data_IF_999481879374
#
_entry.id   IF_999481879374
#
_cell.length_a   1.000
_cell.length_b   1.000
_cell.length_c   1.000
_cell.angle_alpha   90.00
_cell.angle_beta   90.00
_cell.angle_gamma   90.00
#
_symmetry.space_group_name_H-M   'P 1'
#
loop_
_entity.id
_entity.type
_entity.pdbx_description
1 polymer ?
#
# COMPACT_ATOMS: atom_id res chain seq x y z
N UNK A 1 22.06 -24.86 16.29
CA UNK A 1 21.55 -24.29 15.10
C UNK A 1 22.58 -23.18 14.57
N UNK A 2 23.22 -23.21 13.56
CA UNK A 2 24.12 -22.19 13.27
C UNK A 2 23.43 -20.95 13.11
N UNK A 3 23.81 -19.54 13.54
CA UNK A 3 23.14 -18.47 13.12
C UNK A 3 23.77 -18.85 11.51
N UNK A 4 22.37 -18.08 10.80
CA UNK A 4 22.84 -17.72 9.56
C UNK A 4 23.88 -16.38 9.27
N UNK A 5 24.78 -16.35 8.38
CA UNK A 5 25.48 -14.66 8.14
C UNK A 5 24.63 -14.46 7.86
N UNK A 6 25.23 -12.60 9.01
CA UNK A 6 24.38 -11.34 8.35
C UNK A 6 23.52 -11.51 6.93
N UNK A 7 24.61 -11.99 5.75
CA UNK A 7 24.07 -11.94 4.40
C UNK A 7 22.76 -12.70 3.91
N UNK A 8 22.69 -13.39 5.23
CA UNK A 8 21.39 -14.18 4.51
C UNK A 8 19.73 -14.24 5.95
N UNK A 9 20.10 -13.29 6.68
CA UNK A 9 18.80 -13.00 7.23
C UNK A 9 17.95 -12.57 6.34
N UNK A 10 16.82 -13.41 7.66
CA UNK A 10 15.38 -13.15 6.67
C UNK A 10 15.37 -14.18 5.66
N UNK A 11 15.81 -15.24 5.51
CA UNK A 11 15.96 -16.40 3.90
C UNK A 11 16.11 -17.49 4.82
N UNK A 12 15.13 -18.30 3.95
CA UNK A 12 14.99 -19.98 4.51
C UNK A 12 15.48 -20.39 3.63
N UNK A 13 16.25 -21.93 4.42
CA UNK A 13 17.42 -22.54 3.53
C UNK A 13 16.74 -22.99 2.36
N UNK A 14 15.79 -23.05 2.11
CA UNK A 14 14.19 -23.39 0.91
C UNK A 14 14.63 -21.82 0.05
N UNK A 15 14.47 -20.91 0.24
CA UNK A 15 14.51 -19.63 -0.59
C UNK A 15 15.73 -19.50 -1.25
N UNK A 16 16.56 -19.81 -0.36
CA UNK A 16 18.04 -19.62 -0.69
C UNK A 16 18.66 -20.83 -1.73
N UNK A 17 18.31 -21.98 -1.52
CA UNK A 17 18.40 -23.17 -2.46
C UNK A 17 17.89 -22.30 -3.74
N UNK A 18 16.29 -21.96 -4.07
CA UNK A 18 15.92 -21.76 -4.91
C UNK A 18 16.82 -20.55 -5.71
N UNK A 19 17.01 -19.55 -5.37
CA UNK A 19 17.96 -18.31 -5.97
C UNK A 19 19.27 -18.76 -6.16
N UNK A 20 19.62 -19.36 -6.02
CA UNK A 20 21.42 -19.97 -6.24
C UNK A 20 20.90 -21.16 -7.49
N UNK A 21 19.67 -22.06 -7.43
CA UNK A 21 19.22 -22.82 -8.77
C UNK A 21 19.30 -21.78 -9.38
N UNK A 22 18.34 -20.91 -9.47
CA UNK A 22 17.89 -19.75 -10.66
C UNK A 22 18.90 -19.31 -10.86
N UNK A 23 19.96 -19.44 -10.40
CA UNK A 23 21.12 -18.31 -10.73
C UNK A 23 21.87 -19.49 -11.45
N UNK A 24 22.46 -20.14 -11.22
CA UNK A 24 22.88 -21.74 -11.48
C UNK A 24 22.25 -21.89 -13.36
N UNK A 25 20.90 -22.18 -13.11
CA UNK A 25 20.70 -22.34 -14.52
C UNK A 25 20.67 -21.73 -15.35
N UNK A 26 20.99 -20.09 -14.98
CA UNK A 26 20.87 -19.19 -15.99
C UNK A 26 22.26 -19.13 -16.74
N UNK A 27 23.56 -19.97 -16.07
CA UNK A 27 25.08 -19.82 -16.79
C UNK A 27 25.01 -21.14 -17.57
N UNK A 28 24.16 -21.82 -17.44
CA UNK A 28 24.40 -23.28 -18.25
C UNK A 28 23.16 -22.52 -19.43
N UNK A 29 24.20 -23.37 -20.49
CA UNK A 29 23.51 -23.47 -22.22
C UNK A 29 21.70 -23.67 -22.18
N UNK A 30 21.01 -22.83 -21.87
CA UNK A 30 19.59 -23.15 -22.29
C UNK A 30 18.90 -22.23 -23.31
N UNK A 31 18.49 -23.31 -24.01
CA UNK A 31 17.61 -22.84 -25.16
C UNK A 31 16.22 -22.22 -24.49
N UNK A 32 15.55 -23.18 -23.77
CA UNK A 32 14.19 -23.11 -23.19
C UNK A 32 14.26 -21.78 -22.64
N UNK A 33 13.32 -20.83 -22.92
CA UNK A 33 12.75 -19.52 -22.11
C UNK A 33 12.33 -19.69 -21.28
N UNK A 34 11.33 -20.75 -20.84
CA UNK A 34 11.36 -20.88 -19.66
C UNK A 34 11.99 -20.69 -18.25
N UNK A 35 13.01 -21.03 -18.59
CA UNK A 35 14.22 -21.08 -17.51
C UNK A 35 14.77 -19.57 -17.36
N UNK A 36 14.84 -19.15 -18.16
CA UNK A 36 15.21 -17.47 -18.25
C UNK A 36 14.35 -16.69 -17.88
N UNK A 37 13.00 -16.85 -17.65
CA UNK A 37 12.01 -16.30 -17.36
C UNK A 37 12.06 -16.41 -16.24
N UNK A 38 11.92 -17.47 -15.25
CA UNK A 38 11.69 -18.33 -14.03
C UNK A 38 12.96 -17.58 -13.08
N UNK A 39 14.26 -17.01 -13.99
CA UNK A 39 15.33 -16.18 -13.20
C UNK A 39 15.14 -14.69 -13.25
N UNK A 40 14.56 -14.49 -14.03
CA UNK A 40 14.40 -13.23 -14.47
C UNK A 40 13.05 -12.68 -13.55
N UNK A 41 12.62 -13.51 -12.82
CA UNK A 41 11.24 -13.22 -12.14
C UNK A 41 11.00 -13.41 -10.91
N UNK A 42 11.54 -15.13 -9.97
CA UNK A 42 11.74 -15.32 -8.62
C UNK A 42 12.00 -14.40 -8.37
N UNK A 43 13.09 -13.91 -7.82
CA UNK A 43 14.07 -12.56 -7.33
C UNK A 43 12.07 -11.71 -6.78
N UNK A 44 11.24 -11.86 -7.41
CA UNK A 44 10.51 -10.26 -7.76
C UNK A 44 9.05 -11.29 -7.44
N UNK A 45 9.19 -12.58 -7.24
CA UNK A 45 7.93 -12.94 -6.75
C UNK A 45 7.31 -13.54 -7.85
N UNK A 46 7.32 -13.28 -9.10
CA UNK A 46 6.68 -13.91 -9.89
C UNK A 46 7.19 -15.69 -10.69
N UNK A 47 7.97 -15.65 -10.62
CA UNK A 47 8.67 -17.37 -10.72
C UNK A 47 8.09 -18.33 -10.72
N UNK A 48 6.61 -18.49 -10.23
CA UNK A 48 6.12 -19.69 -9.32
C UNK A 48 5.51 -20.21 -10.49
N UNK A 49 5.28 -20.27 -11.54
CA UNK A 49 4.00 -20.91 -12.66
C UNK A 49 2.82 -19.86 -12.37
N UNK A 50 3.00 -18.94 -12.07
CA UNK A 50 1.11 -17.88 -11.81
C UNK A 50 1.84 -17.13 -12.96
N UNK A 51 0.95 -17.71 -14.21
CA UNK A 51 0.80 -16.63 -15.52
C UNK A 51 -0.09 -15.16 -15.23
N UNK A 52 -0.43 -14.45 -15.70
CA UNK A 52 -1.03 -13.42 -16.31
C UNK A 52 -2.32 -14.23 -16.84
N UNK A 53 -3.65 -13.35 -16.59
CA UNK A 53 -4.39 -14.03 -17.24
C UNK A 53 -4.73 -13.78 -18.67
N UNK A 54 -3.67 -13.67 -19.07
CA UNK A 54 -3.69 -13.24 -20.42
C UNK A 54 -2.56 -13.86 -21.28
N UNK A 55 -1.61 -14.73 -20.86
CA UNK A 55 -0.79 -15.82 -21.27
C UNK A 55 -0.89 -17.11 -21.04
N UNK A 56 -1.11 -18.11 -21.67
CA UNK A 56 -0.83 -19.28 -21.26
C UNK A 56 0.13 -19.76 -20.22
N UNK A 57 -0.51 -20.75 -19.25
CA UNK A 57 0.30 -21.11 -18.44
C UNK A 57 1.56 -22.49 -19.33
N UNK A 58 2.80 -21.68 -19.37
CA UNK A 58 3.94 -21.90 -19.49
C UNK A 58 4.51 -22.73 -18.45
N UNK A 59 4.00 -24.13 -18.35
CA UNK A 59 4.36 -24.69 -17.10
C UNK A 59 5.84 -25.18 -17.46
N UNK A 60 7.28 -25.05 -16.39
CA UNK A 60 8.21 -24.97 -16.55
C UNK A 60 8.60 -27.06 -17.30
N UNK A 61 9.46 -27.23 -17.87
CA UNK A 61 9.62 -28.03 -18.52
C UNK A 61 9.72 -29.53 -17.21
N UNK A 62 9.05 -30.75 -17.79
CA UNK A 62 8.99 -31.54 -16.84
C UNK A 62 10.36 -32.36 -16.65
N UNK A 63 10.27 -33.12 -15.43
CA UNK A 63 11.69 -33.79 -14.78
C UNK A 63 12.14 -34.30 -16.45
N UNK A 64 11.22 -35.05 -16.87
CA UNK A 64 12.01 -36.10 -17.96
C UNK A 64 12.00 -35.15 -18.75
N UNK A 65 12.11 -34.40 -19.61
CA UNK A 65 12.27 -33.27 -20.45
C UNK A 65 13.80 -32.87 -20.74
N UNK A 66 14.16 -32.94 -19.09
CA UNK A 66 16.12 -32.34 -18.81
C UNK A 66 17.14 -33.50 -18.95
N UNK A 67 18.40 -33.50 -19.39
CA UNK A 67 19.31 -34.54 -19.25
C UNK A 67 20.62 -33.92 -18.54
N UNK A 68 21.48 -34.47 -17.24
CA UNK A 68 22.37 -33.42 -16.96
C UNK A 68 22.70 -32.54 -15.98
N UNK A 69 23.10 -31.79 -16.06
CA UNK A 69 23.76 -30.93 -14.75
C UNK A 69 22.48 -30.02 -14.56
N UNK A 70 21.30 -29.81 -15.70
CA UNK A 70 20.32 -28.98 -15.80
C UNK A 70 19.21 -29.44 -14.99
N UNK A 71 18.95 -31.01 -14.76
CA UNK A 71 18.26 -31.57 -14.00
C UNK A 71 18.36 -31.10 -12.33
N UNK A 72 19.12 -31.67 -12.12
CA UNK A 72 20.04 -31.46 -10.87
C UNK A 72 19.19 -30.08 -10.19
N UNK A 73 19.67 -29.10 -10.90
CA UNK A 73 19.14 -27.40 -10.30
C UNK A 73 17.95 -27.33 -10.74
N UNK A 74 17.21 -27.73 -11.57
CA UNK A 74 15.47 -27.74 -11.50
C UNK A 74 14.91 -28.21 -10.64
N UNK A 75 15.77 -29.75 -10.38
CA UNK A 75 14.91 -30.06 -9.26
C UNK A 75 15.01 -29.30 -7.67
N UNK A 76 16.21 -28.58 -7.74
CA UNK A 76 16.68 -27.48 -6.88
C UNK A 76 16.00 -26.21 -6.49
N UNK A 77 15.52 -26.23 -8.19
CA UNK A 77 14.66 -25.00 -8.33
C UNK A 77 13.40 -25.19 -7.29
N UNK A 78 12.60 -26.56 -7.80
CA UNK A 78 11.36 -26.95 -8.05
C UNK A 78 10.98 -27.50 -6.34
N UNK A 79 11.81 -27.73 -5.62
CA UNK A 79 12.24 -27.87 -4.07
C UNK A 79 10.65 -28.92 -3.41
N UNK A 80 10.27 -27.85 -2.26
CA UNK A 80 9.43 -28.08 -1.53
C UNK A 80 8.32 -26.78 -1.96
N UNK A 81 7.00 -27.12 -2.54
CA UNK A 81 6.31 -25.98 -2.88
C UNK A 81 6.28 -24.54 -1.78
N UNK A 82 7.04 -23.69 -2.81
CA UNK A 82 6.78 -22.26 -2.33
C UNK A 82 5.82 -21.46 -2.57
N UNK A 83 5.05 -21.13 -1.80
CA UNK A 83 4.09 -20.12 -1.20
C UNK A 83 4.67 -18.49 -1.26
N UNK A 84 3.92 -17.81 -2.50
CA UNK A 84 3.79 -16.04 -2.93
C UNK A 84 4.24 -15.52 -1.26
N UNK A 85 3.40 -16.01 -0.60
CA UNK A 85 2.96 -15.36 0.86
C UNK A 85 4.40 -15.35 2.25
N UNK A 86 5.22 -16.62 1.67
CA UNK A 86 6.70 -16.50 1.99
C UNK A 86 7.91 -16.10 1.45
N UNK A 87 7.60 -14.87 0.45
CA UNK A 87 8.20 -15.10 -0.58
C UNK A 87 9.65 -14.14 0.44
N UNK A 88 10.90 -14.01 0.59
CA UNK A 88 11.51 -13.12 1.29
C UNK A 88 11.78 -11.50 0.83
N UNK A 89 11.07 -11.57 -0.24
CA UNK A 89 10.93 -9.90 -0.76
C UNK A 89 9.58 -8.90 -0.05
N UNK A 90 8.69 -10.16 -0.26
CA UNK A 90 7.39 -9.87 0.33
C UNK A 90 7.54 -9.63 2.23
N UNK A 91 7.61 -11.10 2.61
CA UNK A 91 7.86 -10.48 4.42
C UNK A 91 8.68 -9.20 4.25
N UNK A 92 10.00 -8.85 3.96
CA UNK A 92 10.83 -8.02 3.74
C UNK A 92 9.89 -6.41 3.53
N UNK A 93 9.17 -6.57 2.61
CA UNK A 93 8.44 -5.57 2.54
C UNK A 93 7.14 -5.27 3.64
N UNK A 94 6.29 -6.05 3.77
CA UNK A 94 5.93 -6.43 4.95
C UNK A 94 6.41 -6.04 6.21
N UNK A 95 7.37 -6.15 6.95
CA UNK A 95 8.04 -5.69 8.00
C UNK A 95 8.27 -4.39 7.92
N UNK A 96 8.95 -3.88 6.59
CA UNK A 96 9.16 -2.36 6.60
C UNK A 96 8.14 -1.28 6.79
N UNK A 97 6.90 -2.06 6.11
CA UNK A 97 5.27 -1.36 5.86
C UNK A 97 5.06 -1.14 7.29
N UNK A 98 4.72 -2.28 7.92
CA UNK A 98 4.14 -2.47 9.09
C UNK A 98 5.09 -1.76 10.25
N UNK A 99 6.24 -1.44 10.29
CA UNK A 99 6.69 -0.50 11.24
C UNK A 99 6.73 0.76 10.47
N UNK A 100 5.91 1.45 9.63
CA UNK A 100 6.08 2.66 9.68
C UNK A 100 4.16 2.60 10.06
N UNK A 101 3.31 1.67 9.37
CA UNK A 101 1.95 2.04 9.98
C UNK A 101 2.07 1.88 11.28
N UNK A 102 2.62 1.09 12.10
CA UNK A 102 2.59 0.88 13.46
C UNK A 102 2.49 2.22 14.68
N UNK A 103 3.35 3.38 13.55
CA UNK A 103 3.88 4.94 14.06
C UNK A 103 2.60 5.92 13.51
N UNK A 104 1.25 5.52 12.86
CA UNK A 104 0.75 6.13 12.03
C UNK A 104 0.69 7.01 10.98
N UNK A 105 1.70 6.00 10.21
CA UNK A 105 2.90 7.23 9.00
C UNK A 105 1.93 5.97 7.41
N UNK A 106 2.00 6.82 6.49
CA UNK A 106 1.00 6.36 5.29
C UNK A 106 2.82 5.82 4.32
N UNK A 107 2.69 4.37 4.04
CA UNK A 107 3.29 4.16 2.67
C UNK A 107 2.69 3.98 1.39
N UNK A 108 3.04 4.34 -0.06
CA UNK A 108 3.06 4.22 -1.01
C UNK A 108 4.03 3.49 -1.39
N UNK A 109 3.70 2.26 -2.42
CA UNK A 109 4.19 0.95 -2.62
C UNK A 109 4.01 0.94 -4.35
N UNK A 110 5.56 0.87 -4.69
CA UNK A 110 5.54 0.88 -6.23
C UNK A 110 6.07 -0.76 -6.70
N UNK A 111 5.20 -1.09 -7.94
CA UNK A 111 5.39 -2.26 -8.36
C UNK A 111 5.25 -2.71 -9.86
N UNK A 112 5.93 -3.25 -10.33
CA UNK A 112 5.31 -3.78 -11.82
C UNK A 112 4.34 -5.31 -12.05
N UNK A 113 4.46 -6.03 -11.08
CA UNK A 113 4.10 -7.35 -11.03
C UNK A 113 2.77 -7.39 -10.40
N UNK A 114 1.61 -7.55 -10.76
CA UNK A 114 0.31 -7.71 -10.10
C UNK A 114 0.63 -8.70 -8.87
N UNK A 115 0.51 -9.92 -9.36
CA UNK A 115 0.61 -11.36 -8.45
C UNK A 115 1.30 -10.90 -7.40
N UNK A 116 2.38 -10.42 -6.72
CA UNK A 116 3.43 -10.02 -6.00
C UNK A 116 2.69 -8.82 -4.84
N UNK A 117 1.98 -7.89 -6.20
CA UNK A 117 1.37 -6.83 -5.14
C UNK A 117 0.12 -7.17 -4.37
N UNK A 118 -0.60 -8.31 -5.29
CA UNK A 118 -2.05 -8.85 -4.48
C UNK A 118 -1.60 -9.84 -3.16
N UNK A 119 -0.75 -9.91 -3.23
CA UNK A 119 0.15 -10.85 -2.10
C UNK A 119 0.69 -10.19 -0.94
N UNK A 120 1.39 -9.11 -1.89
CA UNK A 120 1.44 -8.06 -0.55
C UNK A 120 0.79 -7.49 0.07
N UNK A 121 -0.31 -7.03 -0.71
CA UNK A 121 -2.02 -6.43 -0.09
C UNK A 121 -3.01 -6.99 0.68
N UNK A 122 -2.85 -8.95 0.37
CA UNK A 122 -3.65 -9.81 1.31
C UNK A 122 -2.82 -10.40 2.24
N UNK A 123 -1.33 -10.39 2.15
CA UNK A 123 -0.89 -10.38 3.51
C UNK A 123 -0.89 -9.33 4.64
N UNK A 124 -0.54 -8.34 3.64
CA UNK A 124 -0.97 -7.00 5.06
C UNK A 124 -2.41 -6.63 5.71
N UNK A 125 -3.43 -7.36 5.36
CA UNK A 125 -4.49 -7.60 5.30
C UNK A 125 -4.63 -8.23 6.68
N UNK A 126 -4.25 -9.14 5.62
CA UNK A 126 -4.50 -10.97 7.02
C UNK A 126 -3.50 -10.28 8.22
N UNK A 127 -2.58 -10.17 8.23
CA UNK A 127 -1.92 -9.43 9.23
C UNK A 127 -2.52 -8.08 10.34
N UNK A 128 -2.60 -7.56 10.20
CA UNK A 128 -3.62 -6.51 10.38
C UNK A 128 -5.03 -6.94 11.13
N UNK A 129 -5.91 -7.59 10.40
CA UNK A 129 -6.98 -8.47 10.93
C UNK A 129 -6.62 -9.07 11.99
N UNK A 130 -5.51 -9.94 12.20
CA UNK A 130 -4.98 -10.96 13.53
C UNK A 130 -4.53 -10.21 14.46
N UNK A 131 -4.20 -9.24 13.62
CA UNK A 131 -3.68 -7.81 15.42
C UNK A 131 -4.69 -7.90 16.00
N UNK A 132 -6.30 -7.16 15.12
CA UNK A 132 -7.28 -6.68 15.90
C UNK A 132 -7.65 -7.46 16.05
N UNK A 133 -7.61 -8.68 15.79
CA UNK A 133 -8.50 -9.66 16.59
C UNK A 133 -7.62 -10.15 17.88
N UNK A 134 -6.53 -9.89 18.06
CA UNK A 134 -6.19 -10.19 19.30
C UNK A 134 -5.95 -9.65 20.39
N UNK A 135 -6.07 -8.25 20.06
CA UNK A 135 -6.12 -6.71 20.63
C UNK A 135 -7.82 -6.44 21.32
N UNK A 136 -8.91 -7.35 20.69
CA UNK A 136 -9.72 -6.87 21.06
C UNK A 136 -10.56 -5.84 19.81
N UNK A 137 -9.97 -5.05 19.32
CA UNK A 137 -10.27 -4.12 18.59
C UNK A 137 -11.42 -4.65 17.10
N UNK A 138 -12.14 -3.83 16.50
CA UNK A 138 -12.98 -3.77 15.75
C UNK A 138 -12.09 -4.36 14.06
N UNK A 139 -12.77 -5.31 13.11
CA UNK A 139 -12.39 -5.58 11.86
C UNK A 139 -13.60 -5.59 11.07
N UNK A 140 -13.41 -4.43 10.12
CA UNK A 140 -15.11 -4.30 9.14
C UNK A 140 -15.14 -5.43 8.38
N UNK A 141 -15.09 -6.56 8.51
CA UNK A 141 -15.44 -7.91 7.50
C UNK A 141 -16.12 -9.22 8.95
N UNK A 142 -17.63 -9.77 8.68
CA UNK A 142 -18.01 -10.81 8.99
C UNK A 142 -17.73 -12.44 8.81
N UNK A 143 -16.49 -12.04 7.52
CA UNK A 143 -16.46 -13.56 7.67
C UNK A 143 -15.26 -13.26 6.20
N UNK A 144 -14.21 -13.94 6.28
CA UNK A 144 -13.22 -14.03 5.55
C UNK A 144 -13.37 -14.24 3.97
N UNK A 145 -12.90 -13.58 2.77
CA UNK A 145 -13.36 -13.95 1.41
C UNK A 145 -12.16 -15.09 1.28
N UNK A 146 -12.73 -15.99 0.02
CA UNK A 146 -12.04 -17.41 0.11
C UNK A 146 -10.34 -17.05 -0.93
N UNK A 147 -10.14 -15.98 -1.34
CA UNK A 147 -9.02 -15.46 -1.87
C UNK A 147 -7.85 -15.05 -0.71
N UNK A 148 -8.36 -14.48 0.49
CA UNK A 148 -7.47 -14.24 1.48
C UNK A 148 -7.21 -15.35 2.39
N UNK A 149 -7.77 -16.91 2.58
CA UNK A 149 -7.50 -17.45 3.02
C UNK A 149 -5.89 -17.97 3.13
N UNK A 150 -5.31 -18.37 1.89
CA UNK A 150 -3.66 -18.72 1.56
C UNK A 150 -3.24 -17.48 2.68
N UNK A 151 -3.07 -16.02 2.42
CA UNK A 151 -2.77 -14.93 3.17
C UNK A 151 -2.51 -15.16 4.69
N UNK A 152 -3.90 -15.09 5.11
CA UNK A 152 -4.10 -15.67 6.82
C UNK A 152 -3.53 -16.50 7.14
N UNK A 153 -3.56 -17.77 6.76
CA UNK A 153 -2.75 -19.09 6.90
C UNK A 153 -1.45 -18.86 7.19
N UNK A 154 -0.79 -18.41 6.11
CA UNK A 154 0.97 -17.70 5.91
C UNK A 154 0.62 -17.00 7.03
N UNK A 155 0.31 -16.17 7.44
CA UNK A 155 0.25 -14.62 8.75
C UNK A 155 0.05 -15.54 9.92
N UNK A 156 -0.66 -16.66 10.35
CA UNK A 156 -1.03 -17.54 11.43
C UNK A 156 0.95 -17.86 12.05
N UNK A 157 1.26 -18.35 10.68
CA UNK A 157 2.68 -19.27 11.05
C UNK A 157 3.51 -17.97 12.23
N UNK A 158 3.34 -16.62 11.82
CA UNK A 158 3.80 -15.59 12.90
C UNK A 158 3.00 -15.43 14.17
N UNK A 159 4.22 -16.46 15.38
CA UNK A 159 3.62 -16.53 16.65
C UNK A 159 2.72 -15.31 17.63
N UNK A 160 3.35 -14.14 17.01
CA UNK A 160 2.98 -12.93 17.63
C UNK A 160 1.10 -13.10 17.35
N UNK A 161 1.31 -13.14 16.04
CA UNK A 161 -0.07 -12.82 15.53
C UNK A 161 -0.97 -14.10 15.51
N UNK A 162 -0.66 -15.31 16.23
CA UNK A 162 -1.38 -16.43 16.32
C UNK A 162 -2.72 -15.99 17.23
N UNK A 163 -3.92 -16.06 16.85
CA UNK A 163 -5.29 -15.81 18.01
C UNK A 163 -6.17 -17.10 18.54
N UNK A 164 -5.92 -17.86 17.28
CA UNK A 164 -6.47 -19.56 17.64
C UNK A 164 -5.75 -20.56 17.31
N UNK A 165 -5.89 -21.62 18.24
CA UNK A 165 -5.56 -23.17 17.48
C UNK A 165 -6.43 -23.89 16.06
N UNK A 166 -7.88 -23.16 16.69
CA UNK A 166 -8.92 -23.55 15.79
C UNK A 166 -8.56 -23.43 13.99
N UNK A 167 -7.56 -22.75 13.24
CA UNK A 167 -7.42 -22.17 12.00
C UNK A 167 -8.60 -21.26 11.73
N UNK A 168 -9.10 -21.38 9.84
CA UNK A 168 -9.77 -20.47 9.70
C UNK A 168 -11.34 -20.56 10.52
N UNK A 169 -11.95 -21.59 10.61
CA UNK A 169 -12.83 -21.69 11.00
C UNK A 169 -13.42 -21.31 11.78
N UNK A 170 -12.28 -21.34 13.24
CA UNK A 170 -12.38 -20.73 14.47
C UNK A 170 -12.27 -18.99 14.27
N UNK A 171 -11.20 -18.30 13.37
CA UNK A 171 -11.31 -16.98 12.98
C UNK A 171 -12.79 -16.25 11.98
N UNK A 172 -13.14 -17.10 11.48
CA UNK A 172 -14.61 -16.89 11.01
C UNK A 172 -15.87 -16.48 11.79
N UNK A 173 -16.03 -18.05 12.77
CA UNK A 173 -16.62 -17.56 13.78
C UNK A 173 -16.50 -16.36 14.98
N UNK A 174 -14.92 -15.96 15.37
CA UNK A 174 -14.43 -14.99 15.96
C UNK A 174 -15.26 -13.81 14.65
N UNK A 175 -14.82 -13.64 14.03
CA UNK A 175 -15.23 -12.52 13.44
C UNK A 175 -16.58 -12.36 13.38
N UNK A 176 -17.38 -13.04 12.97
CA UNK A 176 -18.95 -13.22 13.04
C UNK A 176 -19.33 -12.56 14.30
N UNK A 177 -19.14 -13.30 15.27
CA UNK A 177 -19.13 -12.99 16.51
C UNK A 177 -19.26 -11.33 16.85
N UNK A 178 -18.10 -11.19 16.91
CA UNK A 178 -17.85 -9.31 16.76
C UNK A 178 -18.15 -8.81 15.90
N UNK A 179 -18.30 -8.91 14.46
CA UNK A 179 -18.99 -8.50 13.74
C UNK A 179 -20.86 -7.84 14.32
N UNK A 180 -20.85 -9.36 14.76
CA UNK A 180 -22.45 -8.45 15.43
C UNK A 180 -22.83 -7.94 16.54
N UNK A 181 -21.83 -8.10 17.45
CA UNK A 181 -21.31 -7.25 18.63
C UNK A 181 -21.09 -6.03 18.36
N UNK A 182 -20.38 -5.88 17.41
CA UNK A 182 -20.15 -4.00 16.96
C UNK A 182 -21.39 -3.57 16.05
N UNK A 183 -21.76 -4.18 15.31
CA UNK A 183 -23.27 -3.91 14.46
C UNK A 183 -24.60 -3.80 15.39
N UNK A 184 -24.35 -4.71 16.57
CA UNK A 184 -25.15 -4.30 17.44
C UNK A 184 -25.45 -2.61 18.35
N UNK A 185 -24.02 -2.32 18.78
CA UNK A 185 -23.93 -1.30 19.07
C UNK A 185 -23.35 -0.01 18.68
N UNK A 186 -23.48 -0.19 16.87
CA UNK A 186 -23.42 0.75 16.17
C UNK A 186 -24.51 0.62 15.85
N UNK A 187 -25.35 -0.10 16.02
CA UNK A 187 -26.92 0.59 15.60
C UNK A 187 -27.37 1.07 17.04
N UNK A 188 -26.92 0.95 18.03
CA UNK A 188 -27.72 1.40 19.09
C UNK A 188 -27.31 2.77 18.93
N UNK A 189 -25.61 3.37 18.48
CA UNK A 189 -25.39 4.57 18.36
C UNK A 189 -25.75 5.63 16.99
N UNK A 190 -26.05 4.47 16.35
CA UNK A 190 -26.63 5.27 15.23
C UNK A 190 -28.31 5.64 15.23
N UNK A 191 -29.38 4.94 16.24
CA UNK A 191 -30.22 5.35 16.92
C UNK A 191 -30.16 6.14 17.77
N UNK A 192 -29.17 6.49 18.70
CA UNK A 192 -29.20 7.60 19.43
C UNK A 192 -29.10 8.62 18.12
N UNK A 193 -27.75 9.00 17.39
CA UNK A 193 -27.96 9.82 16.59
C UNK A 193 -28.99 10.34 16.10
N UNK A 194 -29.80 9.54 15.52
CA UNK A 194 -30.86 9.49 14.25
C UNK A 194 -32.03 10.26 15.55
N UNK A 195 -31.81 9.79 16.75
CA UNK A 195 -32.74 10.76 17.39
C UNK A 195 -32.52 12.10 17.63
N UNK A 196 -31.36 12.47 17.44
CA UNK A 196 -30.74 13.84 17.51
C UNK A 196 -30.95 14.56 16.51
N UNK A 197 -30.40 13.83 15.89
CA UNK A 197 -31.07 14.43 14.01
C UNK A 197 -32.92 14.91 13.72
N UNK A 198 -33.22 14.18 14.37
CA UNK A 198 -34.46 14.07 14.15
C UNK A 198 -35.22 15.54 15.57
N UNK A 199 -34.69 15.69 16.49
CA UNK A 199 -35.33 16.88 16.80
C UNK A 199 -34.73 18.20 16.46
N UNK A 200 -33.56 17.99 15.22
CA UNK A 200 -33.48 19.32 14.64
C UNK A 200 -33.93 19.19 13.30
N UNK A 201 -34.70 18.29 12.65
CA UNK A 201 -35.32 18.27 11.37
C UNK A 201 -36.62 18.99 11.29
N UNK A 202 -36.67 19.50 12.18
CA UNK A 202 -38.47 20.65 11.89
C UNK A 202 -37.74 21.90 11.84
N UNK A 203 -37.01 22.12 11.87
CA UNK A 203 -36.26 23.44 11.83
C UNK A 203 -34.99 23.60 10.89
N UNK A 204 -34.49 22.33 10.13
CA UNK A 204 -33.50 22.36 9.17
C UNK A 204 -33.99 21.02 7.97
N UNK A 205 -34.07 21.60 6.97
CA UNK A 205 -33.94 20.67 6.00
C UNK A 205 -33.09 19.82 5.33
N UNK A 206 -31.94 19.77 5.92
CA UNK A 206 -30.90 19.17 5.70
C UNK A 206 -30.26 18.12 6.73
N UNK A 207 -31.27 18.07 8.36
CA UNK A 207 -31.04 17.64 8.93
C UNK A 207 -32.51 16.39 8.49
N UNK A 208 -33.37 16.93 8.29
CA UNK A 208 -34.36 16.26 7.47
C UNK A 208 -34.11 14.84 6.58
N UNK A 209 -33.32 15.52 5.57
CA UNK A 209 -32.73 15.19 4.50
C UNK A 209 -31.85 13.79 4.95
N UNK A 210 -31.06 14.21 6.12
CA UNK A 210 -29.72 13.35 7.02
C UNK A 210 -30.78 12.01 7.67
N UNK A 211 -31.49 12.40 8.44
CA UNK A 211 -32.41 11.43 8.94
C UNK A 211 -33.21 10.23 8.37
N UNK A 212 -33.68 11.05 6.56
CA UNK A 212 -34.35 10.07 5.96
C UNK A 212 -32.78 9.28 5.33
N UNK A 213 -31.47 9.75 4.83
CA UNK A 213 -30.32 8.39 5.09
C UNK A 213 -29.84 7.71 6.27
N UNK A 214 -30.40 7.91 7.57
CA UNK A 214 -30.02 6.37 8.83
C UNK A 214 -31.19 6.40 8.85
N UNK A 215 -32.10 6.00 8.40
CA UNK A 215 -33.81 5.38 8.26
C UNK A 215 -33.39 3.65 8.30
N UNK A 216 -33.47 3.22 8.96
CA UNK A 216 -33.14 1.47 9.28
C UNK A 216 -34.54 1.19 8.72
N UNK A 217 -34.87 0.20 7.49
CA UNK A 217 -36.32 -0.61 7.27
C UNK A 217 -35.88 -1.77 7.91
N UNK A 218 -36.51 -1.72 8.53
CA UNK A 218 -37.81 -3.07 9.58
C UNK A 218 -37.33 -4.41 9.21
N UNK A 219 -37.43 -4.54 7.41
CA UNK A 219 -37.00 -5.72 7.31
C UNK A 219 -35.43 -6.64 6.89
N UNK A 220 -34.64 -5.70 7.70
CA UNK A 220 -33.66 -6.56 7.93
C UNK A 220 -32.31 -6.62 5.98
N UNK A 221 -33.11 -6.50 5.19
CA UNK A 221 -32.38 -6.30 3.73
C UNK A 221 -32.70 -4.73 3.05
N UNK A 222 -31.33 -4.12 3.25
CA UNK A 222 -30.89 -2.93 3.24
C UNK A 222 -31.34 -1.43 3.72
N UNK A 223 -30.35 -0.73 4.43
CA UNK A 223 -30.81 0.87 4.59
C UNK A 223 -30.67 1.64 3.11
N UNK A 224 -31.98 2.53 3.07
CA UNK A 224 -31.86 3.18 1.56
C UNK A 224 -30.45 4.15 2.05
N UNK A 225 -29.43 3.20 1.01
CA UNK A 225 -28.12 3.91 1.50
C UNK A 225 -27.03 3.37 2.09
N UNK A 226 -25.74 2.89 1.74
CA UNK A 226 -24.86 2.49 2.74
C UNK A 226 -24.53 3.08 3.79
N UNK A 227 -24.90 3.38 4.94
CA UNK A 227 -24.60 4.30 6.17
C UNK A 227 -23.20 4.21 6.11
N UNK A 228 -22.41 3.13 6.15
CA UNK A 228 -20.79 3.16 6.07
C UNK A 228 -20.47 3.75 5.24
N UNK A 229 -20.69 3.92 3.46
CA UNK A 229 -19.93 5.13 3.00
C UNK A 229 -20.83 6.53 3.19
N UNK A 230 -21.84 6.74 4.11
CA UNK A 230 -21.99 7.98 4.22
C UNK A 230 -20.88 8.66 6.15
N UNK A 231 -20.91 7.37 6.45
CA UNK A 231 -19.67 7.50 7.71
C UNK A 231 -18.04 7.92 7.36
N UNK A 232 -18.34 7.07 6.24
CA UNK A 232 -16.70 7.52 6.03
C UNK A 232 -16.50 8.31 5.09
N UNK A 233 -17.39 8.99 4.22
CA UNK A 233 -17.13 10.43 3.72
C UNK A 233 -17.81 11.23 4.67
N UNK A 234 -18.13 11.27 5.98
CA UNK A 234 -18.41 12.46 6.95
C UNK A 234 -16.76 12.19 7.80
N UNK A 235 -16.90 11.17 8.58
CA UNK A 235 -15.33 11.10 9.20
C UNK A 235 -13.76 11.53 8.60
N UNK A 236 -14.13 11.40 7.08
CA UNK A 236 -13.16 12.68 5.91
C UNK A 236 -13.08 13.73 6.31
N UNK A 237 -13.92 14.44 6.84
CA UNK A 237 -14.50 15.72 6.88
C UNK A 237 -13.88 16.29 8.48
N UNK A 238 -13.49 15.45 9.36
CA UNK A 238 -13.47 15.25 10.46
C UNK A 238 -12.07 15.36 11.01
N UNK A 239 -11.42 16.78 12.29
CA UNK A 239 -10.48 17.05 12.62
C UNK A 239 -10.17 16.17 13.72
N UNK A 240 -11.10 15.19 14.23
CA UNK A 240 -10.49 14.09 15.60
C UNK A 240 -11.51 12.96 15.06
N UNK A 241 -10.92 11.98 14.82
CA UNK A 241 -11.34 10.20 14.89
C UNK A 241 -11.85 10.29 16.23
N UNK A 242 -11.33 10.16 16.75
CA UNK A 242 -11.48 9.55 18.58
C UNK A 242 -12.62 10.12 19.38
N UNK A 243 -13.44 11.43 18.80
CA UNK A 243 -14.33 11.50 19.30
C UNK A 243 -15.86 10.72 19.15
N UNK A 244 -16.76 10.52 20.24
CA UNK A 244 -17.83 10.03 19.52
C UNK A 244 -18.94 10.82 19.08
N UNK A 245 -19.47 10.60 17.75
CA UNK A 245 -20.38 11.51 17.15
C UNK A 245 -21.25 12.47 17.67
N UNK A 246 -21.40 13.73 17.60
CA UNK A 246 -22.72 14.39 17.76
C UNK A 246 -23.92 14.30 16.61
N UNK A 247 -25.19 14.67 16.85
CA UNK A 247 -25.91 15.03 16.06
C UNK A 247 -25.49 16.60 15.24
N UNK A 248 -25.24 17.34 16.02
CA UNK A 248 -24.55 18.43 15.40
C UNK A 248 -23.80 18.56 14.49
N UNK A 249 -22.39 18.07 14.88
CA UNK A 249 -21.21 17.85 14.58
C UNK A 249 -21.73 17.18 13.15
N UNK A 250 -22.35 15.53 13.12
CA UNK A 250 -22.90 15.40 11.82
C UNK A 250 -23.52 16.21 10.43
N UNK A 251 -24.23 17.12 11.20
CA UNK A 251 -25.53 17.69 10.58
C UNK A 251 -24.48 18.43 9.96
N UNK A 252 -23.69 19.56 10.32
CA UNK A 252 -22.16 20.36 9.98
C UNK A 252 -21.28 19.86 8.97
N UNK A 253 -20.81 18.90 9.62
CA UNK A 253 -20.31 18.07 8.20
C UNK A 253 -20.56 17.64 6.99
N UNK A 254 -22.21 16.94 7.27
CA UNK A 254 -22.92 17.06 6.34
C UNK A 254 -23.18 17.73 4.96
N UNK A 255 -23.41 18.82 5.48
CA UNK A 255 -24.02 19.94 4.90
C UNK A 255 -23.00 20.81 3.95
N UNK A 256 -21.65 20.29 4.55
CA UNK A 256 -20.65 20.80 3.90
C UNK A 256 -19.52 20.03 2.82
N UNK A 257 -20.42 18.56 3.01
CA UNK A 257 -20.70 18.01 1.98
C UNK A 257 -21.34 18.20 0.86
N UNK A 258 -22.89 18.44 1.42
CA UNK A 258 -23.41 18.90 0.17
C UNK A 258 -22.80 19.98 -0.64
N UNK A 259 -22.65 21.26 0.25
CA UNK A 259 -22.04 22.12 -0.58
C UNK A 259 -21.00 21.89 -1.56
N UNK A 260 -20.07 20.96 -1.07
CA UNK A 260 -19.13 20.67 -2.11
C UNK A 260 -19.51 19.81 -3.20
N UNK A 261 -21.04 19.27 -3.24
CA UNK A 261 -21.42 18.43 -4.22
C UNK A 261 -22.32 19.38 -5.18
N UNK A 262 -22.37 20.19 -4.75
CA UNK A 262 -23.31 21.61 -5.45
C UNK A 262 -22.69 21.98 -6.29
N UNK A 263 -23.29 23.29 -7.11
CA UNK A 263 -22.50 23.53 -8.12
C UNK A 263 -23.28 25.00 -8.30
N UNK A 264 -22.46 26.07 -8.36
CA UNK A 264 -22.85 27.94 -8.79
C UNK A 264 -24.34 28.06 -9.53
N UNK A 265 -24.95 26.35 -10.17
CA UNK A 265 -26.21 26.92 -10.82
C UNK A 265 -27.30 27.34 -9.28
N UNK A 266 -27.73 28.48 -9.56
CA UNK A 266 -28.79 29.39 -8.11
C UNK A 266 -29.87 27.89 -7.97
N UNK A 267 -30.21 27.10 -8.80
CA UNK A 267 -31.35 26.49 -8.38
C UNK A 267 -31.09 24.62 -9.03
N UNK A 268 -30.46 24.30 -8.16
CA UNK A 268 -30.05 22.66 -8.02
C UNK A 268 -31.39 22.57 -7.66
N UNK A 269 -32.42 21.22 -8.43
CA UNK A 269 -33.28 20.70 -7.58
C UNK A 269 -32.70 19.58 -6.84
N UNK A 270 -33.44 19.41 -5.64
CA UNK A 270 -33.11 18.06 -4.30
C UNK A 270 -32.84 16.84 -4.80
N UNK A 271 -33.64 16.29 -6.39
CA UNK A 271 -33.36 15.01 -6.90
C UNK A 271 -32.40 15.23 -7.65
N UNK A 272 -31.23 16.22 -8.07
CA UNK A 272 -30.10 15.85 -8.67
C UNK A 272 -29.00 15.76 -7.81
N UNK A 273 -29.10 16.78 -6.44
CA UNK A 273 -28.46 16.57 -5.17
C UNK A 273 -28.07 15.18 -4.57
N UNK A 274 -29.42 14.65 -4.58
CA UNK A 274 -29.41 13.36 -3.78
C UNK A 274 -28.70 12.36 -4.71
N UNK A 275 -29.14 12.65 -6.14
CA UNK A 275 -28.41 11.37 -7.07
C UNK A 275 -26.90 11.67 -6.97
N UNK A 276 -26.11 12.88 -7.01
CA UNK A 276 -25.07 12.61 -7.22
C UNK A 276 -24.26 12.27 -5.46
N UNK A 277 -25.26 12.84 -4.95
CA UNK A 277 -25.00 11.92 -3.29
C UNK A 277 -24.71 10.53 -3.36
N UNK A 278 -25.65 9.67 -3.68
CA UNK A 278 -25.95 8.97 -4.10
C UNK A 278 -24.74 7.99 -4.86
N UNK A 279 -24.19 8.46 -5.77
CA UNK A 279 -23.10 8.50 -6.35
C UNK A 279 -22.10 8.49 -6.14
N UNK A 280 -21.77 9.68 -5.21
CA UNK A 280 -20.60 9.80 -4.55
C UNK A 280 -19.91 8.80 -3.20
N UNK A 281 -21.43 8.32 -2.94
CA UNK A 281 -21.74 7.56 -1.66
C UNK A 281 -21.12 6.18 -2.43
N UNK A 282 -21.92 5.81 -3.43
CA UNK A 282 -21.52 4.54 -4.13
C UNK A 282 -19.87 4.06 -4.43
N UNK A 283 -18.98 5.52 -4.28
CA UNK A 283 -17.72 5.35 -4.21
C UNK A 283 -17.12 4.79 -2.65
N UNK A 284 -17.92 4.88 -2.21
CA UNK A 284 -17.47 4.41 -0.68
C UNK A 284 -18.16 3.05 -0.11
N UNK A 285 -19.32 2.96 -1.06
CA UNK A 285 -20.02 1.48 -1.02
C UNK A 285 -18.85 0.18 -0.78
N UNK A 286 -19.06 -0.06 0.16
CA UNK A 286 -18.82 -1.82 -0.18
C UNK A 286 -17.06 -2.18 0.02
N UNK A 287 -16.56 -0.47 0.63
CA UNK A 287 -15.22 -0.75 0.33
C UNK A 287 -14.40 -0.96 1.76
N UNK A 288 -15.23 -0.49 3.19
CA UNK A 288 -15.10 -1.03 4.39
C UNK A 288 -13.44 -1.48 4.83
N UNK A 289 -13.18 -0.52 5.09
CA UNK A 289 -11.87 -0.62 6.05
C UNK A 289 -10.55 -1.60 5.64
N UNK A 290 -9.71 -2.03 4.61
CA UNK A 290 -8.59 -2.72 4.53
C UNK A 290 -7.29 -1.79 4.87
N UNK A 291 -6.21 -1.95 5.83
CA UNK A 291 -5.24 -1.11 5.83
C UNK A 291 -4.33 -1.19 4.45
N UNK A 292 -4.63 -2.07 3.50
CA UNK A 292 -4.15 -2.24 2.18
C UNK A 292 -4.54 -1.95 0.99
N UNK A 293 -4.55 -0.80 0.11
CA UNK A 293 -5.03 -1.11 -1.42
C UNK A 293 -4.80 -0.74 -2.52
N UNK A 294 -4.60 -1.79 -3.58
CA UNK A 294 -4.30 -1.86 -4.95
C UNK A 294 -4.51 -1.15 -5.93
N UNK A 295 -4.00 -0.23 -6.53
CA UNK A 295 -4.31 0.58 -7.94
C UNK A 295 -3.68 -0.25 -8.72
N UNK A 296 -4.18 -0.70 -10.18
CA UNK A 296 -3.82 -1.56 -11.19
C UNK A 296 -4.79 0.01 -12.82
N UNK A 297 -4.23 -1.17 -13.40
CA UNK A 297 -4.51 -0.33 -15.10
C UNK A 297 -6.14 -0.49 -14.84
N UNK A 298 -6.73 -1.33 -14.45
CA UNK A 298 -7.80 -2.09 -14.61
C UNK A 298 -9.09 -1.33 -13.12
N UNK A 299 -8.11 -0.64 -12.21
CA UNK A 299 -9.01 0.35 -11.38
C UNK A 299 -9.86 1.27 -12.27
N UNK A 300 -10.87 0.87 -12.16
CA UNK A 300 -11.72 2.51 -12.50
C UNK A 300 -11.55 3.79 -11.70
N UNK A 301 -11.39 5.25 -12.97
CA UNK A 301 -11.10 6.28 -12.66
C UNK A 301 -12.06 6.88 -11.47
N UNK A 302 -12.98 6.71 -11.19
CA UNK A 302 -13.80 7.08 -9.87
C UNK A 302 -13.06 6.46 -8.62
N UNK A 303 -12.82 5.41 -8.66
CA UNK A 303 -12.38 4.38 -7.26
C UNK A 303 -10.97 4.81 -7.39
N UNK A 304 -9.99 5.04 -8.05
CA UNK A 304 -8.58 6.22 -8.08
C UNK A 304 -8.70 7.18 -7.44
N UNK A 305 -9.98 8.55 -7.94
CA UNK A 305 -10.15 9.35 -7.28
C UNK A 305 -10.27 9.46 -5.27
N UNK A 306 -11.21 8.08 -5.19
CA UNK A 306 -11.62 7.76 -4.22
C UNK A 306 -10.57 7.44 -3.16
N UNK A 307 -9.75 6.33 -3.55
CA UNK A 307 -8.69 5.94 -2.70
C UNK A 307 -7.62 6.98 -3.12
N UNK A 308 -7.23 8.07 -3.49
CA UNK A 308 -6.29 9.00 -3.66
C UNK A 308 -6.84 9.98 -2.74
N UNK A 309 -8.04 10.11 -2.43
CA UNK A 309 -8.12 10.88 -1.55
C UNK A 309 -8.88 10.64 0.05
N UNK A 310 -8.63 9.57 -0.02
CA UNK A 310 -8.67 8.25 1.41
C UNK A 310 -7.28 8.59 1.86
N UNK A 311 -6.30 8.32 0.71
CA UNK A 311 -4.83 8.21 1.04
C UNK A 311 -4.44 9.84 2.15
N UNK A 312 -4.73 10.72 1.20
CA UNK A 312 -4.24 11.76 1.94
C UNK A 312 -4.70 12.05 3.40
N UNK A 313 -6.02 11.32 3.71
CA UNK A 313 -6.20 11.77 4.79
C UNK A 313 -4.80 11.37 5.87
N UNK A 314 -4.32 11.84 7.13
CA UNK A 314 -3.67 10.84 7.99
C UNK A 314 -3.60 10.09 8.50
N UNK A 315 -4.98 9.94 9.06
CA UNK A 315 -5.84 9.16 9.94
C UNK A 315 -7.10 8.44 9.64
N UNK A 316 -7.14 8.07 8.15
CA UNK A 316 -7.92 7.25 7.21
C UNK A 316 -7.18 6.21 6.64
N UNK A 317 -8.29 4.90 6.70
CA UNK A 317 -7.38 4.11 5.97
C UNK A 317 -8.07 4.09 4.14
N UNK A 318 -6.99 3.31 2.96
CA UNK A 318 -5.76 2.55 3.76
C UNK A 318 -4.66 3.42 3.68
N UNK A 319 -3.96 2.56 4.89
CA UNK A 319 -2.38 3.31 5.69
C UNK A 319 -1.22 2.98 4.57
N UNK A 320 -1.61 1.90 3.54
CA UNK A 320 -0.58 1.11 2.45
C UNK A 320 -1.43 1.45 1.06
N UNK A 321 -0.97 2.10 0.03
CA UNK A 321 -1.17 2.49 -0.97
C UNK A 321 -0.98 1.64 -2.22
N UNK A 322 -0.77 0.25 -3.17
CA UNK A 322 -0.05 -0.37 -3.51
C UNK A 322 -0.51 0.18 -5.16
N UNK A 323 0.30 1.15 -5.99
CA UNK A 323 0.08 1.75 -7.07
C UNK A 323 1.30 0.62 -8.23
N UNK A 324 0.53 0.24 -9.34
CA UNK A 324 1.43 -0.30 -10.33
C UNK A 324 1.68 0.93 -11.15
N UNK A 325 3.19 0.29 -11.56
CA UNK A 325 4.16 1.58 -11.99
C UNK A 325 3.18 2.34 -13.16
N UNK A 326 2.69 1.03 -13.88
CA UNK A 326 1.80 2.18 -15.01
C UNK A 326 0.63 3.08 -14.63
N UNK A 327 0.08 2.77 -13.75
CA UNK A 327 -0.74 3.50 -12.55
C UNK A 327 -0.17 5.03 -11.89
N UNK A 328 0.91 5.01 -11.83
CA UNK A 328 1.55 5.42 -10.93
C UNK A 328 2.93 6.78 -11.86
N UNK A 329 1.91 6.19 -13.13
CA UNK A 329 1.97 7.76 -14.27
C UNK A 329 1.21 8.11 -14.34
N UNK A 330 0.03 8.06 -13.83
CA UNK A 330 -1.14 8.79 -13.78
C UNK A 330 -1.12 10.12 -12.96
N UNK A 331 -1.58 11.08 -13.38
CA UNK A 331 -1.02 12.59 -12.53
C UNK A 331 -1.77 12.32 -11.15
N UNK A 332 -1.70 11.33 -10.12
CA UNK A 332 -2.37 10.88 -8.74
C UNK A 332 -1.25 12.15 -8.01
N UNK A 333 -1.87 12.90 -7.12
CA UNK A 333 -1.60 13.63 -5.87
C UNK A 333 -1.69 12.96 -4.75
N UNK A 334 -0.71 12.28 -4.25
CA UNK A 334 -0.62 11.13 -3.11
C UNK A 334 0.25 12.14 -2.15
N UNK A 335 0.81 13.19 -2.05
CA UNK A 335 1.68 14.02 -1.60
C UNK A 335 1.34 14.15 0.33
N UNK A 336 -0.16 14.66 0.62
CA UNK A 336 -0.40 15.32 1.49
C UNK A 336 -0.27 14.50 2.61
N UNK A 337 -0.57 13.43 2.65
CA UNK A 337 -0.06 12.66 3.85
C UNK A 337 0.82 11.59 3.87
N UNK A 338 1.52 10.92 2.91
CA UNK A 338 2.22 10.46 2.95
C UNK A 338 4.23 10.97 2.37
N UNK A 339 5.17 10.89 2.90
CA UNK A 339 6.43 10.86 2.59
C UNK A 339 7.45 9.57 2.60
N UNK A 340 6.82 7.97 2.68
CA UNK A 340 7.27 7.10 2.52
C UNK A 340 7.18 6.16 1.21
N UNK A 341 8.16 6.05 0.22
CA UNK A 341 7.83 5.14 -1.25
C UNK A 341 8.74 4.16 -0.72
N UNK A 342 8.08 2.64 -1.44
CA UNK A 342 8.87 1.64 -1.36
C UNK A 342 8.75 1.04 -2.84
N UNK A 343 9.61 0.74 -2.70
CA UNK A 343 9.95 0.70 -4.46
C UNK A 343 10.32 -1.08 -4.38
N UNK A 344 8.63 -1.82 -4.69
CA UNK A 344 9.10 -3.36 -4.57
C UNK A 344 9.51 -4.41 -5.40
N UNK A 345 9.50 -3.50 -7.13
CA UNK A 345 10.38 -3.94 -8.21
C UNK A 345 10.62 -2.25 -8.67
N UNK A 346 12.66 -2.76 -8.87
CA UNK A 346 12.97 -1.90 -9.67
C UNK A 346 12.85 -1.11 -10.84
N UNK A 347 12.28 -0.20 -11.47
CA UNK A 347 12.33 0.31 -13.36
C UNK A 347 13.45 0.34 -13.54
N UNK A 348 13.50 0.11 -15.14
CA UNK A 348 15.38 0.38 -15.90
C UNK A 348 15.39 2.02 -16.02
N UNK A 349 14.10 2.90 -16.03
CA UNK A 349 14.08 4.10 -16.34
C UNK A 349 14.19 4.90 -15.34
N UNK A 350 15.47 5.33 -15.21
CA UNK A 350 15.03 6.06 -14.03
C UNK A 350 13.94 7.61 -13.84
N UNK A 351 13.90 8.08 -15.06
CA UNK A 351 12.54 9.13 -15.32
C UNK A 351 11.02 8.75 -14.80
N UNK A 352 11.14 7.20 -14.79
CA UNK A 352 9.80 6.61 -14.15
C UNK A 352 9.99 6.24 -12.58
N UNK A 353 11.32 6.11 -12.26
CA UNK A 353 11.46 6.40 -10.51
C UNK A 353 10.91 7.96 -10.37
N UNK A 354 12.09 9.26 -10.87
CA UNK A 354 11.91 9.97 -10.51
C UNK A 354 9.73 10.81 -10.17
N UNK A 355 9.31 10.07 -11.51
CA UNK A 355 8.00 10.68 -11.83
C UNK A 355 7.36 9.92 -10.88
N UNK A 356 7.66 8.74 -10.18
CA UNK A 356 6.37 7.89 -9.27
C UNK A 356 7.21 9.00 -7.65
N UNK A 357 7.99 9.09 -7.69
CA UNK A 357 8.55 10.08 -6.43
C UNK A 357 8.05 11.57 -6.27
N UNK A 358 7.55 11.59 -7.71
CA UNK A 358 7.26 13.11 -7.22
C UNK A 358 5.54 12.97 -7.21
N UNK A 359 5.25 11.81 -7.11
CA UNK A 359 3.92 11.52 -6.37
C UNK A 359 3.47 12.12 -4.81
N UNK A 360 4.83 12.32 -4.26
CA UNK A 360 5.13 12.57 -2.96
C UNK A 360 5.63 13.90 -2.70
N UNK A 361 6.94 13.89 -3.39
CA UNK A 361 7.51 15.05 -3.62
C UNK A 361 6.76 16.18 -4.61
N UNK A 362 5.74 16.67 -3.50
CA UNK A 362 5.05 17.68 -3.92
C UNK A 362 4.89 18.96 -3.44
N UNK A 363 4.87 20.49 -3.95
CA UNK A 363 4.40 21.60 -3.21
C UNK A 363 3.40 21.20 -2.34
N UNK A 364 3.12 21.44 -0.89
CA UNK A 364 2.19 21.50 0.31
C UNK A 364 2.32 19.61 0.83
N UNK A 365 3.84 18.94 0.61
CA UNK A 365 3.65 17.89 0.82
C UNK A 365 3.28 17.42 2.18
N UNK A 366 3.34 16.46 3.06
CA UNK A 366 3.88 16.22 4.09
C UNK A 366 4.85 16.53 4.77
N UNK A 367 5.99 16.22 3.73
CA UNK A 367 7.76 16.53 4.13
C UNK A 367 7.67 17.80 4.20
N UNK A 368 7.63 18.46 3.37
CA UNK A 368 7.32 20.26 3.63
C UNK A 368 6.86 20.73 4.42
N UNK A 369 5.69 20.26 5.06
CA UNK A 369 4.87 20.43 6.24
C UNK A 369 5.63 20.08 7.31
N UNK A 370 6.39 18.86 7.74
CA UNK A 370 6.72 17.91 8.59
C UNK A 370 8.74 19.21 8.94
N UNK A 371 9.05 19.86 7.64
CA UNK A 371 10.12 20.52 7.29
C UNK A 371 10.05 22.01 8.27
N UNK A 372 8.94 22.38 7.86
CA UNK A 372 8.56 23.80 8.14
C UNK A 372 8.61 23.92 9.96
N UNK A 373 7.80 22.82 10.58
CA UNK A 373 7.56 22.42 11.57
C UNK A 373 8.93 22.20 12.61
N UNK A 374 9.58 21.62 11.66
CA UNK A 374 11.23 21.24 12.27
C UNK A 374 11.93 22.26 12.10
N UNK A 375 12.06 23.06 11.16
CA UNK A 375 12.34 24.84 11.37
C UNK A 375 12.34 25.29 12.69
N UNK A 376 10.69 24.78 13.00
CA UNK A 376 10.33 26.01 14.16
C UNK A 376 11.04 25.30 15.67
N UNK A 377 11.51 24.04 15.70
CA UNK A 377 11.79 23.44 16.69
C UNK A 377 13.24 23.16 16.96
N UNK A 378 13.32 22.88 15.56
CA UNK A 378 14.92 22.14 15.30
C UNK A 378 15.46 21.13 16.32
N UNK A 379 14.87 20.62 16.45
CA UNK A 379 15.33 19.27 17.48
C UNK A 379 15.15 17.60 16.19
N UNK A 380 16.34 17.72 16.57
CA UNK A 380 16.63 15.94 15.63
C UNK A 380 17.50 15.93 14.47
N UNK A 381 17.29 14.62 13.50
CA UNK A 381 17.37 14.90 12.31
C UNK A 381 16.10 15.80 11.18
N UNK A 382 16.44 16.62 10.41
CA UNK A 382 15.92 16.93 9.46
C UNK A 382 14.58 15.77 9.05
N UNK A 383 13.07 15.74 8.70
CA UNK A 383 12.40 14.91 7.79
C UNK A 383 12.55 15.06 6.28
N UNK A 384 12.60 13.98 5.77
CA UNK A 384 13.28 13.26 4.75
C UNK A 384 11.91 12.92 3.82
N UNK A 385 11.79 12.41 2.94
CA UNK A 385 11.29 11.74 1.80
C UNK A 385 11.76 10.45 1.91
N UNK A 386 11.40 9.49 2.61
CA UNK A 386 12.24 8.44 2.88
C UNK A 386 11.66 7.25 1.40
N UNK A 387 12.57 7.00 0.41
CA UNK A 387 12.50 6.02 -0.50
C UNK A 387 13.53 4.14 0.04
N UNK A 388 12.25 3.33 0.01
CA UNK A 388 12.71 2.13 0.31
C UNK A 388 12.74 1.02 -0.95
N UNK A 389 13.80 0.68 -1.56
CA UNK A 389 13.82 -0.56 -2.45
C UNK A 389 13.82 -1.65 -1.88
N UNK A 390 13.18 -2.74 -2.61
CA UNK A 390 13.84 -4.32 -1.74
C UNK A 390 13.75 -4.81 -3.24
N UNK A 391 14.85 -5.05 -2.48
CA UNK A 391 16.10 -5.75 -3.31
C UNK A 391 16.40 -7.16 -2.74
N UNK A 392 16.50 -8.21 -3.84
CA UNK A 392 17.37 -9.50 -3.17
C UNK A 392 18.78 -9.29 -3.88
N UNK A 393 19.40 -9.28 -2.73
CA UNK A 393 21.49 -9.36 -2.81
C UNK A 393 21.24 -10.64 -3.63
N UNK A 394 22.04 -10.48 -4.50
CA UNK A 394 23.00 -11.81 -5.48
C UNK A 394 22.11 -12.47 -6.75
N UNK A 395 20.95 -11.66 -7.23
CA UNK A 395 20.15 -11.92 -7.93
C UNK A 395 20.01 -11.27 -8.98
N UNK A 396 19.43 -11.27 -10.09
CA UNK A 396 19.21 -10.56 -10.97
C UNK A 396 18.61 -9.09 -10.33
N UNK A 397 17.90 -9.19 -9.52
CA UNK A 397 16.91 -8.10 -9.23
C UNK A 397 18.23 -6.95 -8.06
N UNK A 398 19.56 -7.44 -8.03
CA UNK A 398 20.37 -6.75 -7.54
C UNK A 398 21.43 -6.28 -8.33
N UNK A 399 21.03 -6.88 -9.75
CA UNK A 399 22.01 -6.49 -10.92
C UNK A 399 20.78 -5.07 -11.70
N UNK A 400 19.68 -5.62 -11.81
CA UNK A 400 18.93 -4.27 -11.95
C UNK A 400 18.88 -2.79 -11.27
N UNK A 401 18.72 -3.42 -10.13
CA UNK A 401 18.63 -2.19 -9.08
C UNK A 401 20.09 -1.26 -9.53
N UNK A 402 21.37 -2.19 -9.70
CA UNK A 402 22.44 -1.54 -9.56
C UNK A 402 22.85 -0.42 -10.77
N UNK A 403 22.14 -1.16 -11.97
CA UNK A 403 21.98 -0.15 -13.46
C UNK A 403 20.85 0.95 -13.38
N UNK A 404 19.94 0.67 -12.31
CA UNK A 404 19.05 1.78 -12.25
C UNK A 404 20.11 3.06 -11.65
N UNK A 405 20.49 2.17 -10.53
CA UNK A 405 21.20 3.41 -9.64
C UNK A 405 22.43 4.00 -10.29
N UNK A 406 23.10 3.39 -11.59
CA UNK A 406 24.13 4.07 -12.04
C UNK A 406 23.41 5.37 -13.25
N UNK A 407 22.50 4.96 -13.67
CA UNK A 407 21.31 5.76 -14.98
C UNK A 407 21.06 6.60 -13.83
N UNK A 408 20.48 6.42 -12.79
CA UNK A 408 19.77 7.91 -12.59
C UNK A 408 20.86 8.24 -11.92
N UNK A 409 22.36 8.02 -11.09
CA UNK A 409 23.24 9.30 -11.22
C UNK A 409 23.72 10.19 -12.33
N UNK A 410 23.79 9.34 -13.67
CA UNK A 410 23.79 9.72 -14.71
C UNK A 410 22.92 11.11 -14.95
N UNK A 411 21.71 10.57 -15.42
CA UNK A 411 20.51 11.89 -14.98
C UNK A 411 21.00 12.84 -14.03
N UNK A 412 21.18 12.36 -13.28
CA UNK A 412 21.59 13.58 -11.96
C UNK A 412 22.54 14.80 -12.53
N UNK A 413 23.31 14.42 -12.79
CA UNK A 413 24.56 14.93 -13.17
C UNK A 413 24.23 15.36 -14.67
N UNK A 414 23.69 15.12 -15.18
CA UNK A 414 23.04 16.23 -16.63
C UNK A 414 21.99 16.91 -16.47
N UNK A 415 21.29 16.66 -15.74
CA UNK A 415 19.99 17.19 -15.56
C UNK A 415 20.16 18.35 -14.33
N UNK A 416 20.82 18.14 -13.03
CA UNK A 416 21.18 19.01 -11.80
C UNK A 416 22.25 19.67 -11.70
N UNK A 417 23.86 18.92 -12.47
CA UNK A 417 25.30 19.36 -12.38
C UNK A 417 25.41 17.95 -11.67
N UNK A 418 24.91 17.53 -10.31
CA UNK A 418 25.21 16.29 -9.52
C UNK A 418 26.05 15.66 -9.90
N UNK A 419 27.79 15.74 -9.67
CA UNK A 419 28.29 14.43 -10.84
C UNK A 419 28.89 13.50 -9.23
N UNK A 420 28.63 13.98 -8.51
CA UNK A 420 29.39 13.24 -7.18
C UNK A 420 27.67 12.54 -6.22
N UNK A 421 28.29 11.52 -6.04
CA UNK A 421 27.19 10.44 -5.25
C UNK A 421 26.43 10.97 -4.18
N UNK A 422 26.05 11.19 -3.33
CA UNK A 422 25.31 12.11 -2.28
C UNK A 422 25.54 11.04 -1.00
N UNK A 423 26.41 10.82 -0.50
CA UNK A 423 26.93 10.52 0.81
C UNK A 423 26.15 10.57 1.74
N UNK A 424 26.04 9.33 2.90
CA UNK A 424 25.78 9.23 4.02
C UNK A 424 26.40 10.44 5.06
N UNK A 425 25.38 10.98 6.13
CA UNK A 425 26.09 11.60 7.25
C UNK A 425 27.20 11.46 8.08
N UNK A 426 27.65 10.23 7.90
CA UNK A 426 28.15 9.22 8.75
C UNK A 426 29.32 8.69 8.41
N UNK A 427 30.40 9.21 7.00
CA UNK A 427 31.67 8.97 6.32
C UNK A 427 32.56 10.03 7.02
N UNK A 428 33.28 9.75 7.94
CA UNK A 428 34.58 10.45 8.81
C UNK A 428 35.31 10.97 7.39
N UNK A 429 35.26 12.19 6.32
CA UNK A 429 35.83 12.10 5.11
C UNK A 429 37.44 12.95 5.63
N UNK A 430 37.99 12.86 4.71
CA UNK A 430 39.57 13.41 5.06
C UNK A 430 39.20 14.69 4.95
N UNK A 431 40.23 15.49 5.41
CA UNK A 431 39.78 17.05 4.83
C UNK A 431 40.74 17.39 3.52
N UNK A 432 41.37 16.25 2.77
CA UNK A 432 41.72 16.38 1.58
C UNK A 432 40.57 15.76 0.70
N UNK A 433 39.50 14.87 0.77
CA UNK A 433 38.75 14.01 0.32
C UNK A 433 37.75 15.65 0.11
N UNK A 434 37.45 16.23 1.38
CA UNK A 434 36.50 17.52 1.02
C UNK A 434 36.93 18.57 0.46
N UNK A 435 38.02 18.95 0.55
CA UNK A 435 38.51 19.84 -0.31
C UNK A 435 38.27 19.25 -2.03
N UNK A 436 39.13 17.78 -2.49
CA UNK A 436 38.70 17.38 -3.78
C UNK A 436 37.29 17.78 -4.16
N UNK A 437 36.34 17.12 -3.47
CA UNK A 437 34.80 17.41 -3.33
C UNK A 437 34.43 19.11 -3.74
N UNK A 438 34.73 19.59 -2.92
CA UNK A 438 34.56 21.12 -3.25
C UNK A 438 35.10 21.58 -4.58
N UNK A 439 36.35 21.16 -4.90
CA UNK A 439 36.57 21.98 -6.23
C UNK A 439 35.88 21.16 -7.21
N UNK A 440 35.50 19.60 -7.03
CA UNK A 440 34.68 19.73 -8.22
C UNK A 440 33.23 20.52 -8.22
N UNK A 441 32.94 20.25 -6.97
CA UNK A 441 30.94 21.08 -6.97
C UNK A 441 31.50 22.70 -7.63
N UNK A 442 32.06 23.06 -7.53
CA UNK A 442 32.56 24.47 -7.59
C UNK A 442 32.95 24.38 -9.26
N UNK A 443 33.30 23.45 -9.72
CA UNK A 443 33.60 23.29 -11.33
C UNK A 443 32.44 22.99 -12.29
N UNK A 444 31.54 22.20 -11.43
CA UNK A 444 30.00 21.58 -12.18
C UNK A 444 29.16 22.67 -12.49
N UNK A 445 28.37 22.45 -13.89
CA UNK A 445 27.52 23.23 -14.01
C UNK A 445 26.13 23.56 -13.15
N UNK A 446 26.43 24.44 -12.57
CA UNK A 446 24.79 24.90 -11.64
C UNK A 446 23.53 25.54 -12.45
N UNK A 447 22.63 24.48 -12.51
CA UNK A 447 21.20 24.69 -13.53
C UNK A 447 20.26 25.40 -12.41
N UNK A 448 20.44 26.12 -11.23
CA UNK A 448 19.42 26.78 -10.61
C UNK A 448 19.11 27.95 -11.16
N UNK A 449 18.14 28.18 -11.31
CA UNK A 449 17.46 29.26 -11.69
C UNK A 449 18.30 30.36 -11.43
N UNK A 450 18.21 31.58 -12.01
CA UNK A 450 19.17 32.89 -11.86
C UNK A 450 17.78 33.52 -10.82
N UNK A 451 18.77 33.83 -9.25
CA UNK A 451 17.61 34.96 -8.63
C UNK A 451 17.25 35.96 -9.52
#
# INVERSE_FOLDING_TARGET
>A
MQQSPPETEGFTRDWLRRFCAAEALSILPQEDHRVKCARLSVAQGYGFGLAHESEPVEQLPQEDELEGPQSFWFDAFRGQPADIYTHPAILAAVRLIESYAERDKKVLVFGRFITPMNALTRLLDAREMLRRLRDGRHWPASKLRDESEPAVLAAMNDPDLCVTTGGITSINQMLTDRYRKWSSARRTELARLHRELEALAPQDDTAALLVGYLRQDDDGEKLQGDIGALLEALDDRRESADVPWSGDEMLALFKGLLDDLSTDEEQEHDSVLQSRLASYLQDFSGREGNIARMMSGATPPQTRRLLQSAFNRASSWPMVLLAQSRVGREGLNLHEACRTVVILHAEWNPGIVEQQIGRVDRKGSRWLRDLENWYGHAEGDPPRIRIHPVVVSGTYDDHNWQVLKERWMELRAQLHGEVLPHQGTHAAISPELEALRNRIIVSTPNFAPWE
#
